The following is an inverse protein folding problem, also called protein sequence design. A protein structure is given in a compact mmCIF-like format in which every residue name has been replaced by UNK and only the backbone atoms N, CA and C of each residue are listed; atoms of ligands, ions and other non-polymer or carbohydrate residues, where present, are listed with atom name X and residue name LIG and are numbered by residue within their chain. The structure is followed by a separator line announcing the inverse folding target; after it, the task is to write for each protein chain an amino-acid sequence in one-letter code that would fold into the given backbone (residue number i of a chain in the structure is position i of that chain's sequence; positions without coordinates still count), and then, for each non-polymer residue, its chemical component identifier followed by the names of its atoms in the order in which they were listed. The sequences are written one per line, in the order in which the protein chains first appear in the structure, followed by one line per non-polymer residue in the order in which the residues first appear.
data_IF_001217734632
#
_entry.id   IF_001217734632
#
_cell.length_a   1.000
_cell.length_b   1.000
_cell.length_c   1.000
_cell.angle_alpha   90.00
_cell.angle_beta   90.00
_cell.angle_gamma   90.00
#
_symmetry.space_group_name_H-M   'P 1'
#
loop_
_entity.id
_entity.type
_entity.pdbx_description
1 polymer ?
#
# COMPACT_ATOMS: atom_id res chain seq x y z
N UNK A 1 20.79 2.02 20.89
CA UNK A 1 20.86 3.57 20.47
C UNK A 1 19.62 3.15 19.62
N UNK A 2 18.37 3.37 19.22
CA UNK A 2 17.22 2.22 18.61
C UNK A 2 16.89 3.70 17.55
N UNK A 3 17.77 3.27 16.02
CA UNK A 3 17.51 3.76 14.97
C UNK A 3 16.09 3.34 14.54
N UNK A 4 14.94 4.64 14.85
CA UNK A 4 13.60 4.77 14.25
C UNK A 4 14.26 5.41 12.90
N UNK A 5 13.42 3.96 11.90
CA UNK A 5 13.67 4.38 10.47
C UNK A 5 11.82 4.85 9.99
N UNK A 6 11.55 6.29 10.02
CA UNK A 6 10.71 6.88 9.23
C UNK A 6 10.11 7.01 7.74
N UNK A 7 9.63 6.07 7.49
CA UNK A 7 9.31 5.62 6.04
C UNK A 7 8.25 6.47 5.73
N UNK A 8 8.46 7.62 5.21
CA UNK A 8 8.27 9.05 4.33
C UNK A 8 7.46 8.42 2.87
N UNK A 9 6.07 8.07 3.09
CA UNK A 9 5.65 7.81 1.78
C UNK A 9 5.14 9.12 1.39
N UNK A 10 5.63 9.57 0.45
CA UNK A 10 5.74 10.53 -0.96
C UNK A 10 4.60 10.01 -1.81
N UNK A 11 2.81 10.80 -0.83
CA UNK A 11 1.80 10.51 -2.18
C UNK A 11 2.01 11.23 -3.28
N UNK A 12 1.92 10.56 -4.91
CA UNK A 12 2.13 11.59 -5.52
C UNK A 12 0.89 12.00 -6.01
N UNK A 13 0.71 13.09 -5.74
CA UNK A 13 -0.42 13.34 -6.58
C UNK A 13 -0.72 13.35 -8.10
N UNK A 14 -1.83 12.66 -8.53
CA UNK A 14 -1.84 12.04 -9.93
C UNK A 14 -2.91 13.87 -10.40
N UNK A 15 -2.05 14.01 -11.50
CA UNK A 15 -3.16 15.51 -11.90
C UNK A 15 -4.29 14.50 -12.65
N UNK A 16 -5.71 14.93 -11.88
CA UNK A 16 -6.67 14.99 -12.57
C UNK A 16 -6.68 15.43 -14.16
N UNK A 17 -6.92 14.98 -15.18
CA UNK A 17 -6.81 15.04 -16.62
C UNK A 17 -8.46 15.71 -16.98
N UNK A 18 -8.45 17.30 -16.70
CA UNK A 18 -9.58 17.75 -16.89
C UNK A 18 -10.39 17.37 -18.14
N UNK A 19 -10.97 16.55 -17.93
CA UNK A 19 -12.24 16.60 -19.48
C UNK A 19 -12.25 17.59 -19.82
N UNK A 20 -12.09 18.31 -21.41
CA UNK A 20 -12.72 19.43 -22.09
C UNK A 20 -14.44 19.33 -21.57
N UNK A 21 -15.17 20.04 -21.06
CA UNK A 21 -16.58 20.09 -21.11
C UNK A 21 -16.73 20.50 -22.56
N UNK A 22 -17.79 19.85 -23.07
CA UNK A 22 -18.14 19.97 -24.17
C UNK A 22 -19.47 20.82 -23.80
N UNK A 23 -19.99 21.43 -24.35
CA UNK A 23 -21.02 21.98 -24.14
C UNK A 23 -22.40 20.87 -24.93
N UNK A 24 -21.95 20.10 -24.98
CA UNK A 24 -22.93 19.42 -25.52
C UNK A 24 -24.21 18.90 -24.27
N UNK A 25 -25.58 18.65 -25.22
CA UNK A 25 -26.40 18.15 -24.57
C UNK A 25 -27.51 17.34 -25.34
N UNK A 26 -28.31 16.72 -24.88
CA UNK A 26 -29.40 15.95 -25.85
C UNK A 26 -30.76 16.77 -25.29
N UNK A 27 -31.54 16.86 -26.48
CA UNK A 27 -32.75 17.53 -26.75
C UNK A 27 -34.01 16.78 -26.37
N UNK A 28 -33.79 15.10 -26.65
CA UNK A 28 -34.70 13.92 -26.30
C UNK A 28 -33.82 13.08 -26.09
N UNK A 29 -34.06 12.19 -25.09
CA UNK A 29 -33.91 10.83 -24.61
C UNK A 29 -34.80 9.53 -24.62
N UNK A 30 -35.30 9.04 -25.27
CA UNK A 30 -36.61 8.12 -25.30
C UNK A 30 -36.05 6.41 -25.43
N UNK A 31 -36.54 6.28 -24.22
CA UNK A 31 -36.21 4.89 -24.17
C UNK A 31 -37.84 3.57 -23.89
N UNK A 32 -37.28 2.93 -24.60
CA UNK A 32 -38.31 1.31 -23.96
C UNK A 32 -37.49 0.28 -24.02
N UNK A 33 -37.96 -0.22 -22.74
CA UNK A 33 -37.08 -1.23 -21.75
C UNK A 33 -39.07 -2.33 -21.96
N UNK A 34 -37.96 -3.34 -22.80
CA UNK A 34 -38.90 -4.63 -23.12
C UNK A 34 -38.60 -6.05 -22.32
N UNK A 35 -39.22 -6.43 -21.19
CA UNK A 35 -38.67 -7.92 -20.39
C UNK A 35 -39.49 -8.84 -20.97
N UNK A 36 -38.84 -10.08 -21.50
CA UNK A 36 -39.40 -11.21 -21.98
C UNK A 36 -39.38 -11.96 -21.11
N UNK A 37 -40.45 -13.08 -21.35
CA UNK A 37 -40.64 -14.37 -20.43
C UNK A 37 -39.41 -14.92 -20.34
N UNK A 38 -38.47 -15.12 -20.62
CA UNK A 38 -37.25 -15.54 -21.28
C UNK A 38 -36.10 -14.69 -19.90
N UNK A 39 -36.60 -13.34 -19.36
CA UNK A 39 -35.74 -12.73 -18.43
C UNK A 39 -34.86 -11.38 -19.02
N UNK A 40 -34.99 -11.74 -20.39
CA UNK A 40 -33.88 -10.82 -21.59
C UNK A 40 -34.91 -9.54 -21.44
N UNK A 41 -34.15 -8.25 -21.22
CA UNK A 41 -34.30 -7.22 -20.97
C UNK A 41 -33.70 -6.18 -22.75
N UNK A 42 -34.74 -6.33 -23.15
CA UNK A 42 -34.75 -5.88 -24.60
C UNK A 42 -35.14 -3.94 -24.40
N UNK A 43 -33.67 -3.07 -25.53
CA UNK A 43 -33.44 -2.08 -25.10
C UNK A 43 -33.53 -1.09 -26.67
N UNK A 44 -34.79 -0.13 -26.42
CA UNK A 44 -34.36 0.69 -27.42
C UNK A 44 -34.53 2.19 -27.30
N UNK A 45 -33.75 2.74 -27.11
CA UNK A 45 -33.15 4.28 -27.09
C UNK A 45 -32.80 5.28 -28.49
N UNK A 46 -33.73 6.20 -28.20
CA UNK A 46 -33.66 7.22 -29.58
C UNK A 46 -33.17 8.30 -28.97
N UNK A 47 -32.09 8.47 -29.22
CA UNK A 47 -31.56 9.98 -28.44
C UNK A 47 -31.28 10.87 -29.32
N UNK A 48 -31.49 12.18 -29.52
CA UNK A 48 -31.61 13.66 -30.19
C UNK A 48 -30.40 14.60 -29.39
N UNK A 49 -29.15 14.30 -29.76
CA UNK A 49 -28.19 14.92 -29.57
C UNK A 49 -27.87 16.19 -29.77
N UNK A 50 -27.32 17.08 -29.19
CA UNK A 50 -27.19 18.45 -29.91
C UNK A 50 -26.01 18.55 -29.59
N UNK A 51 -25.25 18.94 -30.36
CA UNK A 51 -23.54 19.02 -30.35
C UNK A 51 -23.15 20.84 -30.40
N UNK A 52 -22.35 21.09 -28.94
CA UNK A 52 -22.25 22.41 -28.38
C UNK A 52 -21.23 23.34 -29.23
N UNK A 53 -20.53 22.64 -30.03
CA UNK A 53 -19.77 22.96 -30.74
C UNK A 53 -19.60 21.61 -32.15
N UNK A 54 -19.78 21.91 -33.24
CA UNK A 54 -19.48 20.84 -34.58
C UNK A 54 -18.22 21.26 -34.87
N UNK A 55 -16.95 21.56 -34.58
CA UNK A 55 -15.53 21.35 -35.29
C UNK A 55 -15.17 19.97 -34.62
N UNK A 56 -14.26 19.47 -35.54
CA UNK A 56 -14.12 18.19 -34.71
C UNK A 56 -14.84 17.20 -34.19
N UNK A 57 -16.19 16.72 -34.13
CA UNK A 57 -16.91 15.64 -33.79
C UNK A 57 -17.07 14.72 -35.33
N UNK A 58 -17.44 13.53 -34.48
CA UNK A 58 -17.39 12.86 -35.40
C UNK A 58 -19.04 11.31 -35.14
N UNK A 59 -19.27 11.64 -33.70
CA UNK A 59 -20.35 10.73 -33.27
C UNK A 59 -20.54 11.83 -31.77
N UNK A 60 -20.79 10.44 -31.07
CA UNK A 60 -21.35 10.33 -29.60
C UNK A 60 -20.60 8.97 -28.93
N UNK A 61 -20.39 8.65 -27.47
CA UNK A 61 -20.41 8.04 -26.79
C UNK A 61 -22.07 6.91 -25.97
N UNK A 62 -21.97 6.25 -25.90
CA UNK A 62 -23.40 5.59 -25.01
C UNK A 62 -22.30 4.44 -24.12
N UNK A 63 -22.45 4.49 -22.57
CA UNK A 63 -21.60 3.56 -21.51
C UNK A 63 -22.84 2.95 -21.38
N UNK A 64 -22.44 1.48 -21.06
CA UNK A 64 -23.52 0.49 -20.59
C UNK A 64 -22.66 0.29 -19.58
N UNK A 65 -23.95 -0.14 -18.09
CA UNK A 65 -23.01 -0.72 -17.22
C UNK A 65 -23.01 -2.65 -17.73
N UNK A 66 -21.86 -3.40 -17.04
CA UNK A 66 -21.78 -4.49 -17.17
C UNK A 66 -20.94 -5.10 -16.06
N UNK A 67 -20.95 -4.70 -14.97
CA UNK A 67 -20.36 -5.17 -13.16
C UNK A 67 -20.52 -3.72 -12.50
N UNK A 68 -21.32 -4.16 -11.74
CA UNK A 68 -21.43 -3.35 -10.46
C UNK A 68 -21.67 -4.35 -8.99
N UNK A 69 -21.20 -3.61 -8.16
CA UNK A 69 -21.21 -4.43 -6.87
C UNK A 69 -22.87 -4.63 -6.25
N UNK A 70 -23.13 -5.62 -5.91
CA UNK A 70 -24.70 -6.13 -4.99
C UNK A 70 -24.32 -6.92 -3.72
N UNK A 71 -25.17 -6.60 -2.99
CA UNK A 71 -25.52 -6.70 -1.74
C UNK A 71 -24.54 -6.50 -0.47
N UNK A 72 -24.61 -6.72 0.33
CA UNK A 72 -24.25 -6.44 1.26
C UNK A 72 -22.32 -6.70 1.24
N UNK A 73 -21.54 -5.69 1.83
CA UNK A 73 -19.98 -5.64 1.57
C UNK A 73 -19.34 -7.92 2.35
N UNK A 74 -20.17 -8.13 3.07
CA UNK A 74 -19.82 -9.50 3.64
C UNK A 74 -19.89 -10.55 2.58
N UNK A 75 -21.09 -10.23 1.80
CA UNK A 75 -20.94 -11.24 0.46
C UNK A 75 -20.14 -11.29 -0.24
N UNK A 76 -19.25 -9.99 -0.87
CA UNK A 76 -18.53 -9.49 -1.46
C UNK A 76 -18.56 -10.40 -3.09
N UNK A 77 -20.44 -10.12 -3.82
CA UNK A 77 -20.86 -10.73 -5.11
C UNK A 77 -20.74 -9.23 -5.68
N UNK A 78 -20.75 -9.35 -7.03
CA UNK A 78 -20.77 -8.22 -8.28
C UNK A 78 -21.44 -8.38 -9.53
N UNK A 79 -23.13 -8.18 -9.62
CA UNK A 79 -23.85 -8.32 -10.65
C UNK A 79 -23.09 -8.29 -11.60
N UNK A 80 -23.46 -9.11 -12.75
CA UNK A 80 -22.82 -8.94 -14.24
C UNK A 80 -23.70 -8.85 -15.09
N UNK A 81 -23.58 -8.17 -16.34
CA UNK A 81 -24.68 -8.16 -17.23
C UNK A 81 -23.90 -8.35 -18.48
N UNK A 82 -24.83 -9.29 -19.25
CA UNK A 82 -24.48 -9.69 -20.80
C UNK A 82 -24.77 -8.71 -21.65
N UNK A 83 -24.01 -7.72 -22.33
CA UNK A 83 -24.77 -7.29 -23.60
C UNK A 83 -25.25 -7.87 -24.90
N UNK A 84 -25.81 -7.81 -25.43
CA UNK A 84 -25.54 -8.76 -26.95
C UNK A 84 -26.64 -7.93 -27.74
N UNK A 85 -26.50 -8.24 -28.88
CA UNK A 85 -27.08 -7.85 -29.79
C UNK A 85 -27.72 -5.75 -30.47
N UNK A 86 -25.97 -5.87 -30.21
CA UNK A 86 -26.30 -4.19 -30.39
C UNK A 86 -26.01 -3.67 -31.64
N UNK A 87 -27.23 -2.70 -31.86
CA UNK A 87 -27.59 -2.26 -33.32
C UNK A 87 -27.21 -0.64 -33.29
N UNK A 88 -26.75 -0.17 -34.03
CA UNK A 88 -27.19 1.57 -34.10
C UNK A 88 -27.89 1.98 -35.53
N UNK A 89 -28.76 2.90 -35.14
CA UNK A 89 -29.25 3.42 -36.99
C UNK A 89 -29.23 5.08 -36.66
N UNK A 90 -29.03 5.56 -37.43
CA UNK A 90 -28.97 7.11 -37.75
C UNK A 90 -29.36 7.69 -39.02
N UNK A 91 -30.28 8.71 -39.22
CA UNK A 91 -30.68 9.06 -40.50
C UNK A 91 -29.84 10.19 -40.51
N UNK A 92 -29.42 10.90 -39.57
CA UNK A 92 -28.83 12.19 -40.15
C UNK A 92 -26.84 12.20 -39.76
N UNK A 93 -26.19 11.24 -39.12
CA UNK A 93 -24.85 10.65 -38.98
C UNK A 93 -24.81 9.34 -39.10
N UNK A 94 -23.06 8.82 -38.87
CA UNK A 94 -22.91 7.53 -39.63
C UNK A 94 -22.90 6.96 -38.11
N UNK A 95 -23.83 5.43 -38.39
CA UNK A 95 -24.19 4.78 -37.16
C UNK A 95 -22.90 3.36 -37.15
N UNK A 96 -21.84 4.04 -37.52
CA UNK A 96 -20.91 3.19 -37.46
C UNK A 96 -20.68 3.06 -36.16
N UNK A 97 -20.09 1.75 -35.24
CA UNK A 97 -20.09 2.14 -33.86
C UNK A 97 -18.60 0.84 -33.40
N UNK A 98 -18.03 0.91 -32.45
CA UNK A 98 -16.79 0.47 -32.18
C UNK A 98 -17.59 0.37 -30.58
N UNK A 99 -16.73 -1.22 -30.05
CA UNK A 99 -17.16 -1.21 -28.59
C UNK A 99 -15.96 -1.07 -27.90
N UNK A 100 -15.91 -0.86 -26.46
CA UNK A 100 -14.28 -1.07 -25.42
C UNK A 100 -15.33 -1.49 -23.95
N UNK A 101 -14.63 -2.28 -23.19
CA UNK A 101 -14.70 -2.66 -21.75
C UNK A 101 -13.65 -1.59 -21.34
N UNK A 102 -14.45 -0.87 -19.80
CA UNK A 102 -13.49 0.12 -19.34
C UNK A 102 -14.06 -0.86 -17.51
N UNK A 103 -13.14 -0.94 -17.25
CA UNK A 103 -13.20 -1.61 -15.51
C UNK A 103 -12.43 -0.72 -14.72
N UNK A 104 -11.51 0.62 -15.35
CA UNK A 104 -10.49 1.08 -14.68
C UNK A 104 -10.72 2.37 -13.46
N UNK A 105 -11.88 3.34 -14.25
CA UNK A 105 -12.99 4.62 -13.66
C UNK A 105 -13.78 4.46 -12.16
N UNK A 106 -14.31 3.19 -12.56
CA UNK A 106 -14.63 2.36 -11.11
C UNK A 106 -14.57 1.63 -10.33
N UNK A 107 -12.70 1.20 -10.28
CA UNK A 107 -12.18 0.06 -9.37
C UNK A 107 -12.92 -1.26 -10.47
N UNK A 108 -12.55 -2.21 -10.53
CA UNK A 108 -12.62 -3.78 -10.84
C UNK A 108 -13.82 -4.46 -10.38
N UNK A 109 -14.40 -4.07 -9.91
CA UNK A 109 -16.08 -3.74 -9.63
C UNK A 109 -16.97 -3.70 -10.31
N UNK A 110 -16.56 -2.21 -11.01
CA UNK A 110 -17.72 -1.42 -11.68
C UNK A 110 -17.07 -1.34 -13.13
N UNK A 111 -17.85 -2.10 -14.03
CA UNK A 111 -17.73 -2.02 -14.88
C UNK A 111 -18.39 -1.48 -16.24
N UNK A 112 -18.13 -0.96 -17.28
CA UNK A 112 -18.78 -0.64 -18.79
C UNK A 112 -18.25 -0.61 -19.59
N UNK A 113 -19.12 -1.38 -20.75
CA UNK A 113 -19.02 -1.16 -22.66
C UNK A 113 -19.55 0.40 -22.89
N UNK A 114 -18.39 0.47 -23.47
CA UNK A 114 -18.79 1.86 -24.12
C UNK A 114 -19.05 2.12 -25.35
N UNK A 115 -20.26 2.01 -25.97
CA UNK A 115 -20.22 2.33 -27.57
C UNK A 115 -19.80 3.66 -28.55
N UNK A 116 -18.70 3.88 -29.10
CA UNK A 116 -17.97 4.56 -29.64
C UNK A 116 -19.09 4.64 -30.53
N UNK A 117 -20.29 5.27 -31.28
CA UNK A 117 -20.90 5.58 -32.41
C UNK A 117 -20.53 7.03 -33.39
N UNK A 118 -20.02 6.26 -34.44
CA UNK A 118 -19.96 7.49 -35.53
C UNK A 118 -18.70 7.30 -36.24
N UNK A 119 -18.21 7.59 -37.20
CA UNK A 119 -17.00 7.69 -37.77
C UNK A 119 -15.98 8.33 -37.54
N UNK A 120 -14.44 8.31 -37.56
CA UNK A 120 -13.57 8.80 -37.76
C UNK A 120 -13.09 9.51 -38.41
N UNK A 121 -13.65 9.09 -40.14
CA UNK A 121 -13.31 10.21 -40.61
C UNK A 121 -14.33 10.88 -41.64
N UNK A 122 -15.69 10.95 -41.18
CA UNK A 122 -16.86 11.53 -41.31
C UNK A 122 -16.86 12.47 -39.99
N UNK A 123 -17.06 14.22 -40.18
CA UNK A 123 -17.37 14.78 -39.17
C UNK A 123 -19.09 15.46 -39.45
N UNK A 124 -19.49 15.40 -38.39
CA UNK A 124 -20.58 16.03 -38.07
C UNK A 124 -20.91 17.01 -38.51
N UNK A 125 -21.61 17.98 -39.55
CA UNK A 125 -21.93 19.46 -39.80
C UNK A 125 -23.16 19.84 -39.19
N UNK A 126 -24.31 18.95 -39.26
CA UNK A 126 -25.08 19.73 -38.41
C UNK A 126 -25.44 19.49 -37.03
N UNK A 127 -26.42 20.73 -36.64
CA UNK A 127 -26.25 20.75 -35.33
C UNK A 127 -26.45 19.76 -34.02
N UNK A 128 -27.82 19.06 -34.41
CA UNK A 128 -28.18 18.06 -33.76
C UNK A 128 -28.00 16.67 -34.69
N UNK A 129 -28.21 15.41 -34.29
CA UNK A 129 -28.28 14.29 -34.53
C UNK A 129 -29.10 12.84 -33.91
N UNK A 130 -29.70 12.45 -34.79
CA UNK A 130 -30.23 11.83 -33.86
C UNK A 130 -30.33 10.16 -34.26
N UNK A 131 -29.72 9.19 -33.07
CA UNK A 131 -29.57 7.75 -33.12
C UNK A 131 -30.71 7.03 -32.47
N UNK A 132 -30.85 5.34 -32.64
CA UNK A 132 -31.79 4.78 -32.52
C UNK A 132 -30.43 3.45 -31.97
N UNK A 133 -30.41 2.90 -30.91
CA UNK A 133 -29.45 2.06 -30.38
C UNK A 133 -30.67 0.96 -29.75
N UNK A 134 -30.25 -0.12 -30.54
CA UNK A 134 -30.91 -1.27 -29.63
C UNK A 134 -30.12 -2.43 -29.45
N UNK A 135 -30.40 -2.56 -28.09
CA UNK A 135 -29.72 -3.83 -27.82
C UNK A 135 -30.23 -5.05 -26.53
N UNK A 136 -29.33 -6.10 -26.16
CA UNK A 136 -30.28 -6.97 -25.28
C UNK A 136 -29.23 -7.33 -23.72
N UNK A 137 -30.17 -7.20 -22.97
CA UNK A 137 -29.33 -7.47 -21.66
C UNK A 137 -29.33 -8.76 -20.56
N UNK A 138 -28.45 -9.57 -20.54
CA UNK A 138 -29.19 -10.29 -19.27
C UNK A 138 -28.76 -10.17 -18.07
N UNK A 139 -29.71 -10.67 -17.37
CA UNK A 139 -29.05 -10.76 -15.73
C UNK A 139 -29.46 -9.38 -14.84
N UNK A 140 -29.95 -8.39 -16.06
CA UNK A 140 -31.17 -7.28 -15.11
C UNK A 140 -31.89 -7.49 -13.98
N UNK A 141 -32.43 -8.33 -14.04
CA UNK A 141 -33.46 -8.20 -12.69
C UNK A 141 -33.38 -9.18 -11.81
N UNK A 142 -34.08 -8.35 -10.67
CA UNK A 142 -33.81 -9.33 -9.64
C UNK A 142 -35.28 -9.66 -8.64
N UNK A 143 -34.81 -10.74 -8.22
CA UNK A 143 -36.35 -11.27 -7.14
C UNK A 143 -36.32 -11.31 -6.11
N UNK A 144 -37.21 -10.98 -4.78
CA UNK A 144 -37.45 -11.03 -3.91
C UNK A 144 -38.38 -12.32 -3.32
N UNK A 145 -39.16 -13.29 -4.08
CA UNK A 145 -39.25 -13.73 -3.85
C UNK A 145 -41.23 -13.86 -4.16
N UNK A 146 -41.81 -12.53 -3.61
CA UNK A 146 -42.83 -12.02 -3.36
C UNK A 146 -43.43 -11.17 -4.64
N UNK A 147 -42.11 -10.92 -5.42
CA UNK A 147 -42.15 -10.20 -6.76
C UNK A 147 -40.57 -10.16 -7.47
N UNK A 148 -40.38 -9.95 -9.05
CA UNK A 148 -39.53 -9.87 -9.61
C UNK A 148 -39.26 -8.13 -9.82
N UNK A 149 -38.61 -7.91 -10.17
CA UNK A 149 -38.38 -6.50 -10.18
C UNK A 149 -37.09 -6.13 -11.30
N UNK A 150 -37.55 -5.33 -12.69
CA UNK A 150 -36.34 -4.63 -13.54
C UNK A 150 -36.52 -2.93 -12.84
N UNK A 151 -34.65 -3.16 -11.71
CA UNK A 151 -34.33 -1.74 -11.17
C UNK A 151 -32.91 -1.65 -11.89
N UNK A 152 -32.93 -0.52 -12.62
CA UNK A 152 -31.85 0.00 -13.86
C UNK A 152 -31.63 0.74 -13.87
N UNK A 153 -30.22 2.18 -13.58
CA UNK A 153 -30.01 3.10 -14.01
C UNK A 153 -29.88 3.56 -15.63
N UNK A 154 -30.98 3.88 -16.10
CA UNK A 154 -31.15 4.55 -17.23
C UNK A 154 -30.40 5.21 -18.04
N UNK A 155 -29.65 6.28 -17.05
CA UNK A 155 -28.83 7.17 -17.77
C UNK A 155 -27.69 7.36 -16.45
N UNK A 156 -26.76 7.14 -17.12
CA UNK A 156 -25.58 7.21 -16.01
C UNK A 156 -25.00 8.92 -15.89
N UNK A 157 -24.10 8.81 -14.70
CA UNK A 157 -23.49 10.93 -15.00
C UNK A 157 -22.74 11.22 -15.74
N UNK A 158 -21.91 10.02 -16.41
CA UNK A 158 -21.42 10.20 -18.22
C UNK A 158 -22.68 11.59 -18.61
N UNK A 159 -23.38 11.00 -19.09
CA UNK A 159 -24.68 11.61 -19.99
C UNK A 159 -24.44 13.76 -19.41
N UNK A 160 -24.21 14.34 -20.51
CA UNK A 160 -24.66 15.49 -20.98
C UNK A 160 -26.26 15.95 -20.15
N UNK A 161 -26.14 17.03 -20.36
CA UNK A 161 -27.97 17.45 -19.82
C UNK A 161 -28.84 17.31 -20.77
N UNK A 162 -29.95 16.79 -20.08
CA UNK A 162 -31.04 15.98 -20.73
C UNK A 162 -32.08 17.18 -20.59
N UNK A 163 -32.86 17.71 -21.89
CA UNK A 163 -33.70 18.40 -21.68
C UNK A 163 -35.21 17.53 -21.11
N UNK A 164 -35.37 16.70 -21.87
CA UNK A 164 -36.55 15.55 -21.93
C UNK A 164 -36.39 14.07 -22.24
N UNK A 165 -36.31 13.52 -20.71
CA UNK A 165 -36.03 11.98 -20.57
C UNK A 165 -37.51 11.71 -20.40
N UNK A 166 -37.55 10.32 -21.13
CA UNK A 166 -39.03 9.49 -21.01
C UNK A 166 -38.46 8.35 -21.07
N UNK A 167 -39.27 7.38 -20.14
CA UNK A 167 -39.05 6.03 -20.70
C UNK A 167 -40.45 5.10 -20.20
N UNK A 168 -40.18 3.88 -21.21
CA UNK A 168 -41.82 3.02 -21.06
C UNK A 168 -41.21 1.98 -20.71
N UNK A 169 -41.66 1.23 -19.39
CA UNK A 169 -41.00 -0.30 -19.28
C UNK A 169 -42.10 -1.19 -19.70
N UNK A 170 -41.91 -2.26 -20.44
CA UNK A 170 -43.14 -3.14 -20.83
C UNK A 170 -42.66 -4.63 -20.29
N UNK A 171 -43.48 -5.75 -19.44
CA UNK A 171 -43.23 -6.70 -18.82
C UNK A 171 -44.11 -7.57 -18.91
N UNK A 172 -44.12 -9.00 -19.05
CA UNK A 172 -45.16 -9.92 -18.77
C UNK A 172 -46.10 -9.76 -17.85
N UNK A 173 -47.46 -9.38 -18.26
CA UNK A 173 -48.70 -9.38 -17.21
C UNK A 173 -48.72 -7.56 -16.84
N UNK A 174 -47.94 -7.06 -17.15
CA UNK A 174 -48.02 -5.51 -16.48
C UNK A 174 -47.20 -5.24 -16.08
N UNK A 175 -46.68 -4.41 -16.07
CA UNK A 175 -46.10 -3.41 -14.31
C UNK A 175 -47.27 -3.18 -13.34
N UNK A 176 -46.48 -3.26 -11.58
CA UNK A 176 -47.56 -3.56 -10.70
C UNK A 176 -47.46 -1.98 -10.09
N UNK A 177 -45.67 -1.37 -9.72
CA UNK A 177 -45.21 -0.59 -8.99
C UNK A 177 -44.04 0.03 -9.99
N UNK A 178 -44.80 1.22 -9.96
CA UNK A 178 -42.96 2.37 -10.66
C UNK A 178 -42.55 2.78 -9.52
N UNK A 179 -40.80 3.11 -9.74
CA UNK A 179 -40.32 3.90 -9.08
C UNK A 179 -38.68 4.58 -9.58
N UNK A 180 -38.80 5.87 -9.48
CA UNK A 180 -38.26 6.48 -10.49
C UNK A 180 -37.19 7.65 -9.34
N UNK A 181 -36.22 7.49 -9.06
CA UNK A 181 -35.04 8.60 -9.00
C UNK A 181 -33.71 9.20 -9.81
N UNK A 182 -33.62 10.41 -9.45
CA UNK A 182 -33.09 11.45 -10.33
C UNK A 182 -32.27 12.36 -9.73
N UNK A 183 -30.66 12.01 -9.56
CA UNK A 183 -29.88 13.20 -9.09
C UNK A 183 -28.47 12.63 -8.48
N UNK A 184 -27.58 12.63 -8.01
CA UNK A 184 -26.35 12.33 -7.02
C UNK A 184 -26.83 10.75 -6.73
N UNK A 185 -25.83 9.99 -7.42
CA UNK A 185 -25.19 8.93 -6.53
C UNK A 185 -25.86 8.60 -5.79
N UNK A 186 -26.76 6.94 -5.42
CA UNK A 186 -27.49 6.97 -4.38
C UNK A 186 -28.71 7.97 -3.49
N UNK A 187 -29.05 8.96 -4.60
CA UNK A 187 -30.22 9.91 -4.41
C UNK A 187 -31.84 9.01 -4.27
N UNK A 188 -32.43 9.84 -3.21
CA UNK A 188 -34.01 9.45 -2.81
C UNK A 188 -34.81 10.73 -3.42
N UNK A 189 -34.43 11.42 -4.53
CA UNK A 189 -34.75 12.22 -5.27
C UNK A 189 -35.59 12.01 -6.42
N UNK A 190 -36.85 11.82 -6.34
CA UNK A 190 -38.43 10.68 -7.28
C UNK A 190 -37.93 12.28 -8.73
N UNK A 191 -38.41 11.44 -9.75
CA UNK A 191 -38.68 12.06 -10.97
C UNK A 191 -39.55 12.81 -11.16
N UNK A 192 -39.52 13.56 -11.92
CA UNK A 192 -40.67 14.49 -12.60
C UNK A 192 -42.07 13.99 -12.39
N UNK A 193 -42.19 12.31 -12.97
CA UNK A 193 -43.43 12.11 -12.82
C UNK A 193 -42.55 10.39 -13.29
N UNK A 194 -44.07 9.32 -12.26
CA UNK A 194 -43.57 7.65 -12.49
C UNK A 194 -45.01 7.40 -12.63
N UNK A 195 -45.67 6.63 -12.96
CA UNK A 195 -47.12 6.19 -13.79
C UNK A 195 -47.02 4.60 -13.98
N UNK A 196 -47.93 3.84 -13.25
CA UNK A 196 -48.60 2.96 -14.42
C UNK A 196 -49.64 2.97 -15.71
N UNK A 197 -49.58 2.72 -16.51
CA UNK A 197 -50.40 3.40 -17.51
C UNK A 197 -50.58 2.54 -18.33
N UNK A 198 -51.86 1.90 -18.57
CA UNK A 198 -52.11 0.83 -19.39
C UNK A 198 -51.41 -1.07 -19.03
N UNK A 199 -51.05 -0.69 -17.82
CA UNK A 199 -49.64 -2.32 -17.76
C UNK A 199 -48.45 -2.04 -17.77
N UNK A 200 -48.06 -0.27 -18.45
CA UNK A 200 -47.04 -0.06 -18.32
C UNK A 200 -45.94 1.06 -17.66
N UNK A 201 -44.96 0.74 -17.10
CA UNK A 201 -44.29 1.81 -16.65
C UNK A 201 -43.69 2.80 -17.33
N UNK A 202 -44.40 4.05 -16.58
CA UNK A 202 -44.11 5.34 -17.44
C UNK A 202 -43.03 6.32 -16.59
N UNK A 203 -42.14 7.14 -17.38
CA UNK A 203 -41.09 8.00 -16.28
C UNK A 203 -41.11 9.10 -17.15
N UNK A 204 -40.76 10.01 -16.68
CA UNK A 204 -40.29 11.60 -17.39
C UNK A 204 -39.67 11.94 -16.44
N UNK A 205 -38.06 12.27 -16.60
CA UNK A 205 -37.61 13.52 -15.80
C UNK A 205 -37.11 14.72 -16.98
N UNK A 206 -37.77 16.03 -16.72
CA UNK A 206 -37.29 17.06 -17.53
C UNK A 206 -36.75 18.18 -16.57
N UNK A 207 -35.88 19.33 -16.42
CA UNK A 207 -34.39 18.92 -17.07
C UNK A 207 -34.01 17.12 -16.45
N UNK A 208 -33.18 16.25 -16.97
CA UNK A 208 -32.21 15.32 -16.34
C UNK A 208 -30.87 16.55 -16.37
N UNK A 209 -30.17 16.80 -15.28
CA UNK A 209 -29.08 17.43 -14.80
C UNK A 209 -27.62 16.83 -15.43
N UNK A 210 -26.66 17.16 -16.17
CA UNK A 210 -25.60 16.40 -16.04
C UNK A 210 -25.14 16.37 -14.93
N UNK A 211 -24.10 15.31 -14.54
CA UNK A 211 -23.34 14.68 -13.71
C UNK A 211 -24.29 13.56 -12.78
N UNK A 212 -25.79 13.62 -12.90
CA UNK A 212 -26.76 13.05 -12.22
C UNK A 212 -27.44 11.64 -12.76
N UNK A 213 -27.69 10.62 -11.75
CA UNK A 213 -28.10 9.53 -12.36
C UNK A 213 -29.56 9.33 -12.90
N UNK A 214 -30.42 8.83 -13.31
CA UNK A 214 -31.38 8.27 -13.64
C UNK A 214 -31.75 6.32 -13.60
N UNK A 215 -32.41 6.70 -12.64
CA UNK A 215 -32.97 5.00 -11.71
C UNK A 215 -33.97 4.58 -11.88
N UNK A 216 -34.77 3.64 -12.79
CA UNK A 216 -36.32 3.49 -12.47
C UNK A 216 -35.91 1.69 -12.03
N UNK A 217 -37.15 1.76 -11.12
CA UNK A 217 -37.78 0.51 -10.69
C UNK A 217 -39.35 0.50 -11.31
N UNK A 218 -39.46 -0.85 -11.80
CA UNK A 218 -40.58 -1.63 -12.17
C UNK A 218 -40.67 -3.34 -11.63
N UNK A 219 -41.87 -3.28 -10.40
CA UNK A 219 -42.30 -4.43 -10.22
C UNK A 219 -42.98 -5.18 -11.08
N UNK A 220 -42.86 -6.49 -11.04
CA UNK A 220 -42.92 -7.34 -11.65
C UNK A 220 -44.04 -8.67 -11.34
N UNK A 221 -44.95 -8.89 -11.20
CA UNK A 221 -45.89 -10.26 -10.70
C UNK A 221 -44.92 -11.62 -10.87
N UNK A 222 -44.82 -12.15 -9.36
CA UNK A 222 -43.47 -13.30 -9.53
C UNK A 222 -44.39 -14.29 -10.87
N UNK A 223 -43.31 -15.34 -11.17
CA UNK A 223 -43.44 -16.29 -11.81
C UNK A 223 -43.59 -16.13 -13.34
N UNK A 224 -43.90 -15.02 -13.50
CA UNK A 224 -43.98 -14.57 -15.08
C UNK A 224 -42.64 -14.47 -15.58
N UNK A 225 -41.75 -14.60 -14.85
CA UNK A 225 -39.95 -14.60 -16.07
C UNK A 225 -39.75 -15.82 -15.65
N UNK A 226 -38.83 -15.83 -16.11
CA UNK A 226 -37.96 -17.67 -15.93
C UNK A 226 -36.32 -16.86 -15.75
N UNK A 227 -35.71 -16.08 -15.96
CA UNK A 227 -34.17 -15.73 -15.40
C UNK A 227 -34.53 -14.37 -15.09
N UNK A 228 -34.74 -14.08 -13.68
CA UNK A 228 -35.44 -13.91 -12.92
C UNK A 228 -34.09 -13.14 -12.02
N UNK A 229 -33.51 -13.68 -11.98
CA UNK A 229 -32.24 -13.58 -10.51
C UNK A 229 -30.96 -12.78 -11.53
N UNK A 230 -30.37 -11.44 -10.55
CA UNK A 230 -28.87 -11.08 -10.91
C UNK A 230 -27.99 -12.42 -11.14
N UNK A 231 -26.96 -12.32 -12.32
CA UNK A 231 -26.30 -12.60 -12.64
C UNK A 231 -25.01 -13.02 -11.28
N UNK A 232 -24.60 -13.76 -10.76
CA UNK A 232 -23.80 -13.31 -9.43
C UNK A 232 -22.22 -13.63 -9.90
N UNK A 233 -21.21 -12.81 -9.76
CA UNK A 233 -19.96 -13.29 -9.52
C UNK A 233 -18.88 -13.15 -8.16
N UNK A 234 -17.84 -13.38 -8.22
CA UNK A 234 -17.23 -13.09 -7.29
C UNK A 234 -16.86 -11.75 -7.10
N UNK A 235 -16.83 -10.82 -6.19
CA UNK A 235 -16.11 -9.77 -6.28
C UNK A 235 -14.84 -9.90 -6.55
N UNK A 236 -14.02 -8.68 -7.71
CA UNK A 236 -12.93 -8.66 -8.07
C UNK A 236 -11.90 -7.90 -6.88
N UNK A 237 -10.86 -7.93 -6.91
CA UNK A 237 -9.77 -7.15 -6.12
C UNK A 237 -9.16 -6.33 -7.09
N UNK A 238 -9.02 -5.05 -6.88
CA UNK A 238 -8.58 -4.07 -7.35
C UNK A 238 -6.60 -5.04 -7.44
N UNK A 239 -6.03 -4.32 -7.99
CA UNK A 239 -4.22 -4.39 -8.29
C UNK A 239 -3.46 -4.13 -7.03
N UNK A 240 -4.14 -3.02 -6.69
CA UNK A 240 -3.09 -2.61 -5.13
C UNK A 240 -3.63 -3.26 -4.30
N UNK A 241 -4.84 -3.75 -3.69
CA UNK A 241 -5.56 -4.71 -3.17
C UNK A 241 -4.62 -6.19 -3.24
N UNK A 242 -4.31 -6.50 -4.52
CA UNK A 242 -3.37 -7.84 -4.33
C UNK A 242 -2.29 -7.31 -4.26
N UNK A 243 -2.18 -6.53 -4.59
CA UNK A 243 -0.19 -5.97 -4.30
C UNK A 243 -0.32 -5.56 -2.69
N UNK A 244 -1.02 -5.11 -2.21
CA UNK A 244 -0.90 -5.19 -0.75
C UNK A 244 -0.74 -6.13 0.11
N UNK A 245 -1.87 -6.93 -0.30
CA UNK A 245 -1.79 -8.58 0.29
C UNK A 245 -0.33 -9.32 0.34
N UNK A 246 0.63 -9.29 -0.90
CA UNK A 246 1.51 -9.89 -1.54
C UNK A 246 2.23 -9.03 -1.00
N UNK A 247 2.75 -7.69 -0.17
CA UNK A 247 3.41 -7.39 -0.08
C UNK A 247 3.15 -7.49 1.96
N UNK A 248 2.23 -7.83 2.38
CA UNK A 248 1.99 -8.20 4.09
C UNK A 248 2.43 -9.35 3.83
N UNK A 249 2.23 -10.63 2.75
CA UNK A 249 2.91 -11.87 2.76
C UNK A 249 4.29 -11.86 2.79
N UNK A 250 4.98 -11.14 1.72
CA UNK A 250 6.28 -11.01 1.68
C UNK A 250 7.10 -10.37 2.96
N UNK A 251 6.64 -9.31 3.46
CA UNK A 251 7.25 -8.47 4.35
C UNK A 251 7.02 -9.05 6.01
N UNK A 252 5.70 -9.57 6.31
CA UNK A 252 5.48 -10.46 7.51
C UNK A 252 6.33 -11.63 7.42
N UNK A 253 7.03 -12.37 6.33
CA UNK A 253 7.78 -13.63 6.09
C UNK A 253 9.27 -13.21 6.34
N UNK A 254 9.37 -12.04 5.93
CA UNK A 254 10.95 -11.45 5.95
C UNK A 254 11.00 -10.76 7.73
N UNK A 255 10.09 -10.31 8.34
CA UNK A 255 9.98 -10.08 9.48
C UNK A 255 9.80 -10.57 10.50
N UNK A 256 9.39 -12.32 10.33
CA UNK A 256 9.34 -13.81 11.35
C UNK A 256 11.12 -14.00 11.09
N UNK A 257 11.88 -13.68 9.72
CA UNK A 257 12.84 -14.47 9.21
C UNK A 257 13.96 -13.96 10.20
N UNK A 258 13.93 -12.37 10.40
CA UNK A 258 14.30 -11.75 10.62
C UNK A 258 14.80 -11.66 12.55
N UNK A 259 13.44 -11.49 12.95
CA UNK A 259 13.44 -12.48 14.64
C UNK A 259 13.81 -13.40 15.22
N UNK A 260 13.83 -14.39 13.98
CA UNK A 260 14.24 -16.01 14.21
C UNK A 260 15.84 -15.74 14.22
N UNK A 261 15.77 -14.74 13.10
CA UNK A 261 17.88 -15.08 12.81
C UNK A 261 18.28 -14.11 14.42
N UNK A 262 17.38 -13.29 14.45
CA UNK A 262 17.72 -12.18 15.80
C UNK A 262 17.82 -13.21 17.38
N UNK A 263 17.03 -13.65 17.38
CA UNK A 263 16.91 -14.59 18.74
C UNK A 263 18.11 -15.67 18.34
N UNK A 264 18.47 -16.41 17.15
CA UNK A 264 19.49 -17.11 17.03
C UNK A 264 20.93 -16.18 17.09
N UNK A 265 20.66 -15.50 17.18
CA UNK A 265 22.27 -14.89 17.38
C UNK A 265 22.44 -14.52 18.70
N UNK A 266 21.39 -14.17 19.38
CA UNK A 266 21.22 -13.99 21.25
C UNK A 266 21.77 -15.08 21.75
N UNK A 267 21.11 -15.87 20.65
CA UNK A 267 21.23 -17.25 21.19
C UNK A 267 23.33 -17.87 21.32
N UNK A 268 23.28 -17.90 20.42
CA UNK A 268 24.51 -17.67 20.03
C UNK A 268 25.67 -17.06 20.41
N UNK A 269 25.61 -16.02 20.88
CA UNK A 269 26.24 -14.94 21.25
C UNK A 269 26.62 -15.05 22.42
N UNK A 270 25.88 -15.72 23.67
CA UNK A 270 26.11 -15.50 24.78
C UNK A 270 28.06 -16.41 25.29
N UNK A 271 28.54 -15.63 26.31
CA UNK A 271 29.62 -15.89 27.00
C UNK A 271 29.20 -17.58 27.20
N UNK A 272 30.48 -18.43 26.54
CA UNK A 272 30.74 -19.88 27.16
C UNK A 272 31.70 -19.82 28.80
N UNK A 273 31.46 -21.03 29.01
CA UNK A 273 32.20 -21.19 30.67
C UNK A 273 32.04 -22.46 30.43
N UNK A 274 33.42 -23.00 31.30
CA UNK A 274 33.45 -24.46 31.57
C UNK A 274 32.64 -25.09 32.19
N UNK A 275 32.21 -25.69 32.14
CA UNK A 275 30.74 -26.89 32.48
C UNK A 275 31.97 -27.39 33.83
N UNK A 276 31.09 -27.74 34.92
CA UNK A 276 31.61 -28.27 36.20
C UNK A 276 32.84 -27.96 36.83
N UNK A 277 33.39 -26.80 35.96
CA UNK A 277 34.27 -25.52 36.95
C UNK A 277 33.75 -24.86 37.49
N UNK A 278 34.16 -24.61 39.26
CA UNK A 278 34.07 -23.82 39.87
C UNK A 278 34.66 -22.49 39.64
N UNK A 279 33.87 -20.95 39.96
CA UNK A 279 34.48 -20.32 39.36
C UNK A 279 35.60 -19.34 40.27
N UNK A 280 36.30 -19.22 39.51
CA UNK A 280 38.17 -19.01 39.29
C UNK A 280 38.84 -20.18 39.48
N UNK A 281 38.57 -21.25 39.10
CA UNK A 281 39.47 -22.19 39.03
C UNK A 281 39.55 -22.98 37.50
N UNK A 282 40.75 -22.98 36.78
CA UNK A 282 40.96 -23.30 35.34
C UNK A 282 41.11 -24.63 35.55
N UNK A 283 40.06 -25.24 34.59
CA UNK A 283 40.36 -26.84 34.70
C UNK A 283 41.65 -27.57 33.96
N UNK A 284 41.95 -28.67 35.00
CA UNK A 284 43.32 -28.90 34.52
C UNK A 284 43.04 -30.12 32.74
N UNK A 285 43.86 -29.38 32.37
CA UNK A 285 43.83 -30.18 30.34
C UNK A 285 42.91 -28.96 29.94
N UNK A 286 43.96 -28.19 29.45
CA UNK A 286 42.40 -26.49 28.68
C UNK A 286 41.89 -27.15 27.46
N UNK A 287 42.29 -28.58 26.42
CA UNK A 287 42.03 -28.43 24.97
C UNK A 287 40.63 -29.27 24.74
N UNK A 288 40.37 -29.96 25.88
CA UNK A 288 39.24 -30.81 25.43
C UNK A 288 38.17 -30.65 26.96
N UNK A 289 38.28 -29.76 27.90
CA UNK A 289 36.80 -29.54 28.90
C UNK A 289 35.86 -28.75 28.23
N UNK A 290 34.76 -29.44 28.82
CA UNK A 290 33.26 -28.64 28.16
C UNK A 290 32.93 -27.65 28.45
N UNK A 291 32.61 -26.86 27.69
CA UNK A 291 31.99 -25.62 27.65
C UNK A 291 30.24 -25.78 27.69
N UNK A 292 29.82 -24.33 28.27
CA UNK A 292 27.96 -24.50 28.62
C UNK A 292 27.89 -23.02 28.20
N UNK A 293 26.76 -22.60 28.19
CA UNK A 293 26.47 -21.36 28.01
C UNK A 293 26.47 -20.52 29.30
N UNK A 294 26.99 -19.17 29.34
CA UNK A 294 26.97 -18.75 31.22
C UNK A 294 25.60 -18.30 31.32
N UNK A 295 24.97 -18.84 32.67
CA UNK A 295 23.54 -18.11 33.14
C UNK A 295 23.66 -17.37 34.08
N UNK A 296 22.45 -16.10 34.20
CA UNK A 296 22.87 -14.88 35.24
C UNK A 296 22.76 -15.45 36.54
N UNK A 297 22.44 -17.25 36.94
CA UNK A 297 22.59 -17.66 38.27
C UNK A 297 23.87 -17.76 38.69
N UNK A 298 25.01 -17.95 37.59
CA UNK A 298 26.24 -18.00 37.83
C UNK A 298 27.44 -17.13 38.33
N UNK A 299 26.49 -16.01 37.88
CA UNK A 299 27.11 -14.29 38.54
C UNK A 299 27.10 -14.25 40.35
N UNK A 300 25.93 -15.12 40.47
CA UNK A 300 25.47 -15.20 42.42
C UNK A 300 26.24 -15.49 43.28
N UNK A 301 27.49 -16.20 42.30
CA UNK A 301 28.45 -17.15 43.29
C UNK A 301 29.57 -17.12 43.26
N UNK A 302 30.37 -15.68 42.27
CA UNK A 302 31.37 -15.60 42.15
C UNK A 302 32.37 -15.22 43.08
N UNK A 303 33.40 -16.23 43.77
CA UNK A 303 33.87 -15.93 44.87
C UNK A 303 34.57 -14.27 44.68
N UNK A 304 34.24 -13.83 45.72
CA UNK A 304 35.69 -12.39 45.85
C UNK A 304 36.61 -12.49 46.06
N UNK A 305 38.04 -12.59 45.75
CA UNK A 305 39.32 -12.39 45.71
C UNK A 305 39.87 -11.16 45.86
N UNK A 306 40.51 -11.38 47.22
CA UNK A 306 41.50 -10.51 47.49
C UNK A 306 42.52 -9.81 47.17
N UNK A 307 42.88 -10.53 46.90
CA UNK A 307 44.26 -10.56 46.14
C UNK A 307 44.29 -9.79 44.46
N UNK A 308 44.76 -9.50 44.02
CA UNK A 308 44.97 -8.23 42.06
C UNK A 308 45.07 -10.14 41.59
N UNK A 309 44.47 -10.21 40.44
CA UNK A 309 44.66 -11.54 39.68
C UNK A 309 45.78 -11.14 39.29
N UNK A 310 46.83 -12.08 38.67
CA UNK A 310 48.42 -12.06 38.03
C UNK A 310 48.20 -11.99 36.24
N UNK A 311 47.53 -10.66 35.91
CA UNK A 311 47.34 -10.42 35.09
C UNK A 311 47.94 -8.79 34.65
N UNK A 312 48.27 -8.58 33.30
CA UNK A 312 48.83 -7.16 33.10
C UNK A 312 47.51 -6.06 33.39
N UNK A 313 48.34 -5.27 33.06
CA UNK A 313 47.01 -4.13 33.98
C UNK A 313 45.85 -3.89 32.55
N UNK A 314 46.44 -3.78 31.69
CA UNK A 314 46.09 -3.20 30.50
C UNK A 314 44.78 -4.07 29.83
N UNK A 315 45.28 -5.46 30.70
CA UNK A 315 44.49 -7.04 29.91
C UNK A 315 43.46 -7.03 30.97
N UNK A 316 43.31 -6.74 32.15
CA UNK A 316 42.00 -6.31 33.14
C UNK A 316 41.49 -5.76 33.10
N UNK A 317 41.67 -4.51 32.75
CA UNK A 317 40.87 -3.48 31.96
C UNK A 317 39.96 -4.08 30.58
N UNK A 318 40.54 -4.70 29.60
CA UNK A 318 39.74 -5.19 28.60
C UNK A 318 38.71 -6.02 28.39
N UNK A 319 38.96 -7.27 30.04
CA UNK A 319 38.68 -8.26 30.32
C UNK A 319 37.50 -7.97 30.84
N UNK A 320 37.13 -6.99 31.69
CA UNK A 320 35.78 -6.31 31.87
C UNK A 320 34.65 -5.47 31.08
N UNK A 321 35.27 -4.62 30.07
CA UNK A 321 34.46 -4.27 29.41
C UNK A 321 34.61 -4.27 27.95
N UNK A 322 35.49 -5.14 27.53
CA UNK A 322 35.88 -5.43 26.26
C UNK A 322 36.40 -4.26 25.11
N UNK A 323 36.98 -3.26 25.76
CA UNK A 323 37.55 -1.77 25.11
C UNK A 323 39.12 -1.92 25.54
N UNK A 324 39.64 -1.03 24.92
CA UNK A 324 40.89 -0.65 25.39
C UNK A 324 40.79 1.46 25.14
N UNK A 325 40.82 1.61 26.41
CA UNK A 325 40.56 3.38 26.42
C UNK A 325 42.00 4.41 27.23
N UNK A 326 41.27 5.40 27.67
CA UNK A 326 42.12 6.46 28.12
C UNK A 326 42.61 5.57 29.40
N UNK A 327 41.81 5.34 30.09
CA UNK A 327 41.53 4.27 31.28
C UNK A 327 43.02 3.50 31.85
N UNK A 328 42.88 2.41 30.90
CA UNK A 328 43.43 1.47 30.54
C UNK A 328 45.34 2.00 30.27
N UNK A 329 45.48 2.67 29.01
CA UNK A 329 46.30 3.98 28.95
C UNK A 329 47.46 4.08 30.20
N UNK A 330 46.42 5.11 30.72
CA UNK A 330 47.09 5.70 32.21
C UNK A 330 47.32 4.54 33.22
N UNK A 331 46.25 3.60 33.04
CA UNK A 331 46.85 1.96 33.84
C UNK A 331 48.43 1.57 33.66
N UNK A 332 48.75 1.21 32.54
CA UNK A 332 49.88 1.09 31.77
C UNK A 332 50.79 1.97 32.43
N UNK A 333 50.48 3.43 32.07
CA UNK A 333 52.12 4.24 32.24
C UNK A 333 52.25 4.55 33.80
N UNK A 334 51.22 4.18 34.30
CA UNK A 334 51.46 4.16 36.38
C UNK A 334 51.74 2.66 36.64
N UNK A 335 51.80 1.99 35.89
CA UNK A 335 52.56 0.06 36.16
C UNK A 335 53.87 0.17 35.68
N UNK A 336 54.16 0.99 34.78
CA UNK A 336 55.68 1.67 34.32
C UNK A 336 56.13 2.48 34.85
N UNK A 337 55.46 3.06 35.49
CA UNK A 337 56.38 4.19 36.60
C UNK A 337 56.28 3.18 38.44
N UNK A 338 55.41 2.37 38.18
CA UNK A 338 55.44 2.05 39.75
C UNK A 338 57.10 0.77 39.17
N UNK A 339 57.27 0.15 38.32
CA UNK A 339 58.29 -0.51 38.08
C UNK A 339 59.55 -0.31 37.52
N UNK A 340 59.68 1.10 37.64
CA UNK A 340 60.54 1.80 37.84
C UNK A 340 61.26 2.33 35.99
N UNK A 341 60.62 1.29 35.10
CA UNK A 341 60.71 1.78 33.77
C UNK A 341 60.63 3.29 33.01
N UNK A 342 59.54 3.98 33.51
CA UNK A 342 59.64 5.17 32.96
C UNK A 342 59.49 6.06 34.97
N UNK A 343 59.38 7.16 34.49
CA UNK A 343 59.66 8.64 35.78
C UNK A 343 58.56 9.40 35.17
N UNK A 344 57.23 9.61 35.91
CA UNK A 344 56.30 10.42 35.63
C UNK A 344 56.44 11.81 36.55
N UNK A 345 56.56 12.80 35.78
CA UNK A 345 56.72 14.18 36.47
C UNK A 345 55.67 15.37 36.16
N UNK A 346 54.92 16.11 37.02
CA UNK A 346 54.18 16.79 36.78
C UNK A 346 54.51 18.16 36.79
N UNK A 347 54.35 19.21 36.26
CA UNK A 347 54.74 21.05 36.22
C UNK A 347 53.93 20.94 37.45
N UNK A 348 54.29 21.98 37.74
CA UNK A 348 54.28 22.73 39.19
C UNK A 348 52.38 23.21 39.22
N UNK A 349 52.32 23.48 38.21
CA UNK A 349 50.83 24.14 37.54
C UNK A 349 49.69 22.81 37.62
N UNK A 350 50.20 21.58 37.45
CA UNK A 350 49.47 20.36 36.99
C UNK A 350 48.89 20.01 36.02
N UNK A 351 49.36 21.15 34.72
CA UNK A 351 48.44 21.08 33.91
C UNK A 351 49.71 20.34 32.75
N UNK A 352 50.58 19.81 33.05
CA UNK A 352 51.33 19.02 32.00
C UNK A 352 51.98 18.21 32.73
N UNK A 353 51.89 16.76 32.17
CA UNK A 353 52.50 15.36 32.51
C UNK A 353 53.68 15.55 31.61
N UNK A 354 54.50 15.09 32.39
CA UNK A 354 55.80 14.47 31.60
C UNK A 354 56.33 12.74 31.82
N UNK A 355 56.49 12.24 31.04
CA UNK A 355 57.35 11.14 31.08
C UNK A 355 58.40 10.76 30.35
N UNK A 356 59.38 10.44 31.39
CA UNK A 356 60.64 9.93 31.10
C UNK A 356 61.33 8.68 31.35
N UNK A 357 61.98 8.23 29.63
CA UNK A 357 62.00 6.93 30.07
C UNK A 357 63.49 6.39 30.96
N UNK A 358 63.28 5.87 31.91
CA UNK A 358 64.22 5.45 33.03
C UNK A 358 65.29 4.17 32.25
N UNK A 359 64.81 3.05 32.33
CA UNK A 359 65.10 1.69 32.07
C UNK A 359 64.26 0.96 31.08
N UNK A 360 64.27 0.81 30.22
CA UNK A 360 63.82 0.25 28.93
C UNK A 360 63.38 -1.98 29.45
N UNK A 361 64.96 -2.17 30.19
CA UNK A 361 64.35 -3.64 30.88
C UNK A 361 63.65 -4.21 31.30
N UNK A 362 62.62 -2.73 32.18
CA UNK A 362 61.63 -3.39 33.24
C UNK A 362 60.45 -3.78 32.20
N UNK A 363 60.47 -3.88 30.92
CA UNK A 363 59.24 -3.64 30.18
C UNK A 363 59.09 -5.66 30.42
N UNK A 364 57.65 -5.83 30.74
CA UNK A 364 57.71 -7.44 30.55
C UNK A 364 56.95 -8.08 29.67
N UNK A 365 56.32 -7.13 28.95
CA UNK A 365 54.72 -7.84 28.06
C UNK A 365 55.52 -7.10 26.67
N UNK A 366 55.47 -7.16 25.24
CA UNK A 366 55.30 -7.31 24.36
C UNK A 366 54.73 -5.88 23.35
N UNK A 367 53.61 -5.83 24.22
CA UNK A 367 52.65 -4.59 23.87
C UNK A 367 53.14 -3.40 24.71
N UNK A 368 54.13 -3.42 25.76
CA UNK A 368 54.37 -2.70 26.68
C UNK A 368 55.74 -1.80 26.07
N UNK A 369 56.47 -2.41 25.39
CA UNK A 369 57.18 -1.74 24.30
C UNK A 369 56.52 -1.42 23.22
N UNK A 370 55.74 -1.67 22.78
CA UNK A 370 55.23 -1.01 21.46
C UNK A 370 54.52 0.32 21.74
N UNK A 371 54.02 0.58 22.95
CA UNK A 371 53.72 1.38 23.96
C UNK A 371 54.33 2.47 24.49
N UNK A 372 55.61 1.88 24.40
CA UNK A 372 56.88 2.45 24.69
C UNK A 372 57.36 3.14 24.08
N UNK A 373 57.11 2.74 22.82
CA UNK A 373 57.52 2.99 21.27
C UNK A 373 57.02 4.14 20.58
N UNK A 374 55.46 4.19 20.62
CA UNK A 374 54.53 4.83 19.96
C UNK A 374 54.56 6.16 21.23
N UNK A 375 54.99 6.51 22.45
CA UNK A 375 54.61 7.12 23.36
C UNK A 375 56.31 8.43 22.67
N UNK A 376 57.29 7.38 23.33
CA UNK A 376 58.54 8.37 22.18
C UNK A 376 59.01 8.40 20.82
N UNK A 377 58.24 7.94 20.12
CA UNK A 377 58.12 7.97 18.81
C UNK A 377 58.82 9.13 18.40
N UNK A 378 58.99 10.63 18.50
CA UNK A 378 59.41 11.86 18.28
C UNK A 378 60.99 11.92 18.78
N UNK A 379 61.42 11.07 19.71
CA UNK A 379 62.51 10.90 20.02
C UNK A 379 63.00 9.52 20.08
N UNK A 380 64.36 9.54 20.24
CA UNK A 380 65.09 8.27 20.30
C UNK A 380 64.71 7.13 21.91
N UNK A 381 63.66 5.87 22.17
CA UNK A 381 63.77 5.21 22.96
C UNK A 381 64.89 5.01 23.87
N UNK A 382 65.77 6.07 24.06
CA UNK A 382 66.94 5.97 24.78
C UNK A 382 66.57 6.46 26.21
N UNK A 383 67.47 5.61 27.32
CA UNK A 383 67.39 6.11 28.74
C UNK A 383 67.55 8.09 29.01
N UNK A 384 66.56 8.44 29.54
CA UNK A 384 66.77 9.37 29.80
C UNK A 384 65.70 10.57 28.55
N UNK A 385 65.18 10.08 27.83
CA UNK A 385 64.47 10.52 26.52
C UNK A 385 63.34 11.40 27.34
N UNK A 386 62.62 12.41 27.17
CA UNK A 386 61.65 12.85 27.98
C UNK A 386 60.41 13.35 26.83
N UNK A 387 59.03 13.15 27.50
CA UNK A 387 57.62 13.38 26.43
C UNK A 387 57.02 14.07 27.42
N UNK A 388 56.45 14.95 26.59
CA UNK A 388 55.30 15.32 27.37
C UNK A 388 53.87 14.79 26.92
N UNK A 389 52.84 14.15 28.11
CA UNK A 389 52.25 13.41 27.57
C UNK A 389 50.99 14.72 27.57
N UNK A 390 50.23 14.49 26.11
CA UNK A 390 49.05 15.89 26.23
C UNK A 390 47.81 14.93 26.79
N UNK A 391 46.74 16.15 27.04
CA UNK A 391 45.77 16.02 27.39
C UNK A 391 44.98 14.88 26.93
N UNK A 392 44.06 13.67 27.19
CA UNK A 392 43.56 12.39 27.20
C UNK A 392 43.20 11.86 25.57
N UNK A 393 42.86 13.11 24.89
CA UNK A 393 42.26 13.01 23.32
C UNK A 393 43.49 12.92 22.76
N UNK A 394 44.52 13.02 22.43
CA UNK A 394 45.52 13.13 21.69
C UNK A 394 46.08 11.38 21.77
N UNK A 395 46.35 10.88 22.61
CA UNK A 395 46.43 9.37 22.44
C UNK A 395 46.29 8.17 22.00
N UNK A 396 44.51 8.46 21.34
CA UNK A 396 43.40 7.42 21.22
C UNK A 396 43.84 7.59 19.58
N UNK A 397 44.77 8.41 19.05
CA UNK A 397 44.11 8.75 17.34
C UNK A 397 45.95 7.53 17.06
N UNK A 398 46.74 7.01 17.41
CA UNK A 398 48.26 6.35 17.44
C UNK A 398 47.93 4.47 17.56
#
# INVERSE_FOLDING_TARGET
MLAVVVLVVAGALVPGTAQAQTNDSVDSWDTTFTVGTDGLLRVSETIVWRFGSNSGRHGIKRTLPTREPFGDEADKKDAVYDITDVSVTSPDASAAFTTSTDCEQGGPRDCSETLKIGDANTRITSATATYTIGYTVSGALRSSGDYDELYWDVVGSEAPTIDRLSVSVEVPGGVQETRCYSGAAGTSTECTSQAVVDGRGVFTQEPRTAGTVTTIGAKIAPGLVSDNQPHLEKARMSETAKASLAFLGVGGSCTIAAIVGLLLFWRNSRDERFADVPPGMVPAGTDDAPVRPDKKSDHETIPVRVVPPDVPVAVGGLLIDGRIGARETSAVLVDLAVRGAIQLRAEDDGERVYARLVDASRVDQPFEEEFLRTIFSNEKAEPGAEVALHKPGALLKA
#
